data_IF_432946064345
#
_entry.id   IF_432946064345
#
_cell.length_a   1.000
_cell.length_b   1.000
_cell.length_c   1.000
_cell.angle_alpha   90.00
_cell.angle_beta   90.00
_cell.angle_gamma   90.00
#
_symmetry.space_group_name_H-M   'P 1'
#
loop_
_entity.id
_entity.type
_entity.pdbx_description
1 polymer ?
#
# COMPACT_ATOMS: atom_id res chain seq x y z
N UNK A 1 -14.88 7.86 17.45
CA UNK A 1 -16.31 6.56 17.02
C UNK A 1 -16.25 6.02 15.32
N UNK A 2 -16.31 5.08 15.63
CA UNK A 2 -16.10 4.20 14.17
C UNK A 2 -16.59 4.36 13.32
N UNK A 3 -18.12 4.73 13.66
CA UNK A 3 -18.85 5.29 12.84
C UNK A 3 -18.58 6.42 11.88
N UNK A 4 -18.24 7.29 12.93
CA UNK A 4 -17.49 8.82 11.93
C UNK A 4 -16.55 8.09 11.02
N UNK A 5 -15.78 7.41 11.19
CA UNK A 5 -14.82 6.98 10.31
C UNK A 5 -15.47 6.27 9.22
N UNK A 6 -16.22 5.38 9.39
CA UNK A 6 -17.08 4.47 8.35
C UNK A 6 -17.58 5.67 7.48
N UNK A 7 -18.59 6.30 7.69
CA UNK A 7 -19.63 7.27 7.00
C UNK A 7 -18.47 7.95 6.17
N UNK A 8 -16.86 8.90 6.52
CA UNK A 8 -16.00 9.33 6.07
C UNK A 8 -15.64 9.06 4.91
N UNK A 9 -15.17 7.93 5.32
CA UNK A 9 -14.40 7.29 4.31
C UNK A 9 -15.18 6.75 3.13
N UNK A 10 -16.84 6.03 2.94
CA UNK A 10 -17.44 5.92 2.16
C UNK A 10 -17.84 7.45 1.42
N UNK A 11 -17.85 8.38 2.17
CA UNK A 11 -17.91 9.79 1.81
C UNK A 11 -16.47 10.12 0.12
N UNK A 12 -15.23 9.86 1.18
CA UNK A 12 -13.89 10.18 0.78
C UNK A 12 -13.71 9.08 -0.75
N UNK A 13 -13.96 7.94 -0.78
CA UNK A 13 -14.38 6.60 -2.29
C UNK A 13 -14.91 7.64 -3.35
N UNK A 14 -16.38 8.16 -3.16
CA UNK A 14 -16.97 8.58 -4.26
C UNK A 14 -16.67 10.47 -4.33
N UNK A 15 -16.34 10.88 -3.18
CA UNK A 15 -15.39 12.54 -3.66
C UNK A 15 -14.28 12.28 -4.66
N UNK A 16 -14.38 13.80 -5.17
CA UNK A 16 -13.29 13.80 -5.76
C UNK A 16 -12.11 14.83 -5.12
N UNK A 17 -13.14 15.24 -4.03
CA UNK A 17 -12.58 16.46 -2.88
C UNK A 17 -12.57 15.67 -1.22
N UNK A 18 -11.10 15.73 -0.90
CA UNK A 18 -10.86 15.27 0.57
C UNK A 18 -11.30 16.59 1.59
N UNK A 19 -12.65 16.30 2.57
CA UNK A 19 -13.03 16.88 3.46
C UNK A 19 -12.03 17.46 4.12
N UNK A 20 -12.20 18.46 4.86
CA UNK A 20 -11.54 19.45 6.14
C UNK A 20 -11.62 18.51 7.07
N UNK A 21 -12.43 17.77 7.23
CA UNK A 21 -13.01 16.69 8.58
C UNK A 21 -12.26 15.72 8.56
N UNK A 22 -12.27 15.24 7.66
CA UNK A 22 -11.76 13.69 6.88
C UNK A 22 -10.29 13.85 6.92
N UNK A 23 -9.25 15.03 6.82
CA UNK A 23 -8.11 15.30 7.09
C UNK A 23 -7.78 15.44 8.43
N UNK A 24 -8.38 16.15 9.06
CA UNK A 24 -8.31 16.31 10.31
C UNK A 24 -7.87 15.44 11.13
N UNK A 25 -9.02 13.99 11.13
CA UNK A 25 -9.13 13.22 11.55
C UNK A 25 -8.03 11.93 11.48
N UNK A 26 -7.55 12.00 9.96
CA UNK A 26 -6.47 11.27 9.63
C UNK A 26 -5.14 12.11 10.57
N UNK A 27 -5.14 13.52 10.75
CA UNK A 27 -3.82 13.86 11.45
C UNK A 27 -3.82 12.95 13.07
N UNK A 28 -5.19 12.88 13.44
CA UNK A 28 -5.44 12.54 14.88
C UNK A 28 -4.91 10.83 15.21
N UNK A 29 -4.61 10.60 13.86
CA UNK A 29 -4.38 9.19 13.81
C UNK A 29 -5.59 8.08 13.48
N UNK A 30 -5.37 7.33 12.86
CA UNK A 30 -5.96 6.05 12.42
C UNK A 30 -6.18 5.10 13.28
N UNK A 31 -6.96 4.42 13.66
CA UNK A 31 -7.77 3.25 15.03
C UNK A 31 -6.47 2.48 14.40
N UNK A 32 -5.91 1.40 15.47
CA UNK A 32 -5.53 -0.21 14.76
C UNK A 32 -6.01 -0.58 13.69
N UNK A 33 -7.11 -0.99 14.17
CA UNK A 33 -8.39 -2.11 13.80
C UNK A 33 -8.91 -1.73 11.99
N UNK A 34 -8.81 0.09 12.34
CA UNK A 34 -8.95 0.31 11.22
C UNK A 34 -8.26 0.83 9.67
N UNK A 35 -6.88 0.40 10.27
CA UNK A 35 -5.69 1.14 9.12
C UNK A 35 -5.60 0.31 7.89
N UNK A 36 -6.06 -1.02 8.19
CA UNK A 36 -6.15 -2.09 7.04
C UNK A 36 -6.80 -1.54 6.16
N UNK A 37 -7.90 -1.12 6.13
CA UNK A 37 -9.19 -0.63 6.09
C UNK A 37 -8.99 0.80 4.75
N UNK A 38 -8.65 1.68 6.23
CA UNK A 38 -7.96 3.38 5.48
C UNK A 38 -7.40 3.39 4.36
N UNK A 39 -6.19 2.79 4.75
CA UNK A 39 -4.76 2.26 3.76
C UNK A 39 -5.54 1.69 2.24
N UNK A 40 -5.97 1.41 2.38
CA UNK A 40 -6.05 0.26 1.07
C UNK A 40 -7.28 1.00 0.44
N UNK A 41 -8.21 1.63 1.25
CA UNK A 41 -8.78 2.88 -0.14
C UNK A 41 -8.00 3.91 -0.07
N UNK A 42 -7.34 4.02 0.86
CA UNK A 42 -6.17 5.75 0.01
C UNK A 42 -5.54 5.16 -0.76
N UNK A 43 -4.84 3.76 -1.03
CA UNK A 43 -3.98 3.16 -2.36
C UNK A 43 -4.76 3.13 -3.50
N UNK A 44 -6.14 2.48 -3.10
CA UNK A 44 -6.92 2.29 -4.18
C UNK A 44 -7.59 3.80 -5.11
N UNK A 45 -7.67 4.66 -4.33
CA UNK A 45 -8.06 5.98 -5.05
C UNK A 45 -6.81 6.66 -5.70
N UNK A 46 -5.11 6.63 -5.27
CA UNK A 46 -3.98 6.74 -5.60
C UNK A 46 -3.91 6.42 -6.79
N UNK A 47 -3.95 4.66 -7.08
CA UNK A 47 -3.58 3.80 -8.36
C UNK A 47 -4.64 3.62 -8.72
N UNK A 48 -6.12 4.31 -8.92
CA UNK A 48 -7.08 4.71 -10.10
C UNK A 48 -6.72 4.56 -11.44
N UNK A 49 -6.59 5.74 -11.34
CA UNK A 49 -5.91 6.24 -13.01
C UNK A 49 -4.85 5.14 -13.90
N UNK A 50 -3.81 4.82 -12.66
CA UNK A 50 -2.78 3.50 -13.59
C UNK A 50 -3.72 2.65 -13.65
N UNK A 51 -4.61 2.22 -13.25
CA UNK A 51 -5.41 1.02 -13.20
C UNK A 51 -6.04 1.00 -14.57
N UNK A 52 -6.73 2.08 -14.51
CA UNK A 52 -7.88 2.05 -15.87
C UNK A 52 -6.81 2.29 -16.99
N UNK A 53 -5.68 3.11 -16.31
CA UNK A 53 -4.57 2.67 -18.16
C UNK A 53 -4.10 1.99 -18.12
N UNK A 54 -3.40 1.30 -17.14
CA UNK A 54 -2.62 0.02 -17.94
C UNK A 54 -3.27 -1.28 -17.25
N UNK A 55 -4.94 -1.49 -16.95
CA UNK A 55 -5.30 -2.51 -16.61
C UNK A 55 -4.97 -3.18 -14.85
N UNK A 56 -6.00 -4.24 -15.22
CA UNK A 56 -5.74 -4.92 -13.98
C UNK A 56 -4.65 -6.28 -13.63
N UNK A 57 -4.27 -6.21 -14.30
CA UNK A 57 -3.32 -7.67 -14.41
C UNK A 57 -1.64 -6.87 -14.71
N UNK A 58 -1.54 -5.58 -14.43
CA UNK A 58 -0.60 -4.85 -15.13
C UNK A 58 0.52 -5.07 -13.81
N UNK A 59 0.40 -5.05 -12.56
CA UNK A 59 1.66 -5.41 -11.57
C UNK A 59 1.80 -7.35 -11.92
N UNK A 60 1.12 -8.04 -11.91
CA UNK A 60 1.33 -9.54 -12.24
C UNK A 60 2.23 -9.63 -13.57
N UNK A 61 1.96 -8.75 -14.65
CA UNK A 61 2.79 -9.07 -15.56
C UNK A 61 4.22 -8.47 -15.51
N UNK A 62 4.62 -7.01 -14.84
CA UNK A 62 5.45 -6.32 -14.01
C UNK A 62 6.47 -8.00 -13.39
N UNK A 63 6.10 -8.13 -12.54
CA UNK A 63 6.60 -9.49 -11.52
C UNK A 63 6.84 -10.39 -12.53
N UNK A 64 6.13 -10.76 -13.90
CA UNK A 64 6.81 -11.95 -14.56
C UNK A 64 7.99 -11.35 -15.38
N UNK A 65 7.67 -10.07 -16.28
CA UNK A 65 8.77 -9.57 -17.08
C UNK A 65 10.11 -9.37 -16.14
N UNK A 66 10.14 -9.31 -14.82
CA UNK A 66 11.39 -8.46 -14.30
C UNK A 66 12.27 -9.35 -14.12
N UNK A 67 12.28 -10.59 -13.81
CA UNK A 67 13.44 -11.74 -13.59
C UNK A 67 14.05 -11.58 -15.13
N UNK A 68 13.43 -11.49 -16.20
CA UNK A 68 14.46 -11.10 -17.36
C UNK A 68 15.19 -10.20 -18.01
N UNK A 69 14.00 -8.87 -17.14
CA UNK A 69 14.92 -7.84 -17.38
C UNK A 69 16.81 -7.16 -16.80
N UNK A 70 17.05 -6.48 -17.47
CA UNK A 70 18.56 -5.63 -17.11
C UNK A 70 18.47 -4.86 -15.83
N UNK A 71 17.15 -4.69 -15.32
CA UNK A 71 16.74 -4.09 -14.06
C UNK A 71 16.77 -4.88 -13.04
N UNK A 72 16.53 -6.50 -13.18
CA UNK A 72 16.66 -7.21 -12.09
C UNK A 72 18.49 -7.09 -11.73
N UNK A 73 18.73 -7.55 -12.51
CA UNK A 73 20.39 -7.61 -12.40
C UNK A 73 20.87 -6.72 -11.69
N UNK A 74 20.54 -4.97 -12.28
CA UNK A 74 20.90 -3.73 -11.18
C UNK A 74 20.34 -3.96 -9.76
N UNK A 75 19.13 -4.07 -9.76
CA UNK A 75 18.51 -3.76 -8.25
C UNK A 75 18.27 -4.99 -7.09
N UNK A 76 18.24 -6.55 -7.74
CA UNK A 76 18.42 -7.48 -7.29
C UNK A 76 18.97 -7.19 -5.50
N UNK A 77 20.58 -7.11 -5.53
CA UNK A 77 21.53 -7.35 -4.78
C UNK A 77 21.03 -5.82 -3.48
N UNK A 78 20.48 -4.84 -4.43
CA UNK A 78 21.00 -3.95 -3.50
C UNK A 78 18.97 -4.45 -2.38
N UNK A 79 18.02 -4.74 -3.06
CA UNK A 79 17.01 -5.16 -2.28
C UNK A 79 17.13 -6.10 -1.56
N UNK A 80 17.79 -7.33 -1.83
CA UNK A 80 18.33 -8.66 -0.89
C UNK A 80 19.13 -7.91 0.12
N UNK A 81 19.81 -7.13 0.21
CA UNK A 81 20.73 -6.46 1.27
C UNK A 81 19.71 -5.62 2.37
N UNK A 82 18.67 -5.18 1.45
CA UNK A 82 18.03 -4.03 2.09
C UNK A 82 16.80 -4.64 2.83
N UNK A 83 16.55 -5.77 2.34
CA UNK A 83 15.38 -6.51 3.13
C UNK A 83 15.84 -7.13 4.26
N UNK A 84 17.31 -7.78 4.63
CA UNK A 84 17.80 -8.48 5.84
C UNK A 84 18.44 -7.46 6.98
N UNK A 85 17.82 -5.63 6.37
CA UNK A 85 18.47 -5.11 7.59
C UNK A 85 17.29 -4.28 7.93
N UNK A 86 15.80 -4.54 7.29
CA UNK A 86 15.02 -4.32 7.30
C UNK A 86 13.73 -4.83 8.55
N UNK A 87 13.42 -3.92 9.84
CA UNK A 87 12.71 -4.22 10.79
C UNK A 87 13.35 -6.10 11.14
N UNK A 88 14.71 -6.43 11.65
CA UNK A 88 15.11 -7.82 11.40
C UNK A 88 14.74 -8.37 13.06
N UNK A 89 14.34 -7.83 13.77
CA UNK A 89 13.17 -8.07 15.18
C UNK A 89 11.61 -8.08 15.26
N UNK A 90 10.96 -8.17 13.83
CA UNK A 90 9.74 -8.30 14.08
C UNK A 90 9.72 -9.61 13.11
N UNK A 91 8.82 -10.64 13.83
CA UNK A 91 8.33 -11.52 13.60
C UNK A 91 7.90 -11.68 12.39
N UNK A 92 7.28 -10.68 11.21
CA UNK A 92 6.93 -10.66 9.97
C UNK A 92 7.99 -10.80 9.03
N UNK A 93 9.00 -10.15 9.38
CA UNK A 93 10.18 -9.97 8.70
C UNK A 93 11.39 -10.39 9.02
N UNK A 94 11.73 -11.20 10.20
CA UNK A 94 13.07 -11.82 11.10
C UNK A 94 13.75 -12.86 10.65
N UNK A 95 13.12 -13.56 9.42
CA UNK A 95 13.57 -15.02 8.89
C UNK A 95 13.29 -14.76 7.60
N UNK A 96 13.93 -15.86 6.56
CA UNK A 96 13.52 -15.94 4.95
C UNK A 96 12.01 -16.56 4.89
N UNK A 97 12.01 -17.59 5.68
CA UNK A 97 10.75 -18.17 5.58
C UNK A 97 9.46 -17.46 6.14
N UNK A 98 9.50 -16.23 6.40
CA UNK A 98 8.51 -15.43 7.37
C UNK A 98 7.63 -14.81 6.16
N UNK A 99 6.40 -14.73 6.47
CA UNK A 99 5.50 -14.42 5.43
C UNK A 99 4.75 -12.76 4.52
N UNK A 100 6.29 -12.10 5.88
CA UNK A 100 5.90 -10.78 5.74
C UNK A 100 4.38 -9.76 6.25
#
# INVERSE_FOLDING_TARGET
DDHVWRSLLKTYQTSSTVSKTFKYLVRQGIPNHLRAEVWHVFIQKQIENIRKEKGSSYFHNLCHLLPNSDLNNKFEKQIALDLYRTMPTNIRFCSKDSDG
#
